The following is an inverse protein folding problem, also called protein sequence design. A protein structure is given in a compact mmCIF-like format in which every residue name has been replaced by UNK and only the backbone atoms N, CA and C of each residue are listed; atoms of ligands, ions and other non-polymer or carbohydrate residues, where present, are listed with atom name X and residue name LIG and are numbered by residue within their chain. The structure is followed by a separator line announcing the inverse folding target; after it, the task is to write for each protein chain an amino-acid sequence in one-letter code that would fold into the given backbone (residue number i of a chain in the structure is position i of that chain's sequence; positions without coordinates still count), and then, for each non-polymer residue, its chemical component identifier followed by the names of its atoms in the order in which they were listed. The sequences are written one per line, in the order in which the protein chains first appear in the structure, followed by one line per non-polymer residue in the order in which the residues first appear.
data_IF_774157852006
#
_entry.id   IF_774157852006
#
_cell.length_a   1.000
_cell.length_b   1.000
_cell.length_c   1.000
_cell.angle_alpha   90.00
_cell.angle_beta   90.00
_cell.angle_gamma   90.00
#
_symmetry.space_group_name_H-M   'P 1'
#
loop_
_entity.id
_entity.type
_entity.pdbx_description
1 polymer ?
#
# COMPACT_ATOMS: atom_id res chain seq x y z
N UNK A 1 -2.04 -7.99 13.50
CA UNK A 1 -1.41 -8.64 12.67
C UNK A 1 -1.58 -10.36 12.79
N UNK A 2 -1.02 -10.75 11.47
CA UNK A 2 -1.55 -12.40 11.30
C UNK A 2 -3.22 -12.84 11.06
N UNK A 3 -4.24 -12.29 10.51
CA UNK A 3 -5.81 -11.92 10.73
C UNK A 3 -5.56 -12.33 8.87
N UNK A 4 -7.05 -13.49 8.83
CA UNK A 4 -7.38 -13.86 7.50
C UNK A 4 -8.67 -13.72 6.94
N UNK A 5 -9.51 -13.67 8.17
CA UNK A 5 -10.88 -13.47 8.39
C UNK A 5 -10.80 -12.04 8.74
N UNK A 6 -12.04 -11.44 7.96
CA UNK A 6 -11.95 -9.99 8.65
C UNK A 6 -12.94 -9.90 9.71
N UNK A 7 -14.10 -10.76 9.87
CA UNK A 7 -14.56 -11.13 11.38
C UNK A 7 -14.78 -12.67 11.39
N UNK A 8 -14.54 -13.10 12.96
CA UNK A 8 -14.89 -14.74 13.33
C UNK A 8 -13.51 -14.95 14.25
N UNK A 9 -13.01 -15.99 14.08
CA UNK A 9 -12.04 -16.33 14.89
C UNK A 9 -10.73 -16.57 13.70
N UNK A 10 -9.85 -15.92 14.39
CA UNK A 10 -8.22 -16.05 13.87
C UNK A 10 -7.25 -16.62 14.51
N UNK A 11 -7.28 -17.92 14.67
CA UNK A 11 -6.24 -18.90 15.18
C UNK A 11 -4.74 -18.22 15.37
N UNK A 12 -4.58 -17.35 14.15
CA UNK A 12 -2.87 -16.91 14.41
C UNK A 12 -2.72 -15.39 14.32
N UNK A 13 -4.03 -14.64 15.04
CA UNK A 13 -4.02 -12.99 15.35
C UNK A 13 -3.55 -13.23 16.09
N UNK A 14 -2.87 -11.77 16.34
CA UNK A 14 -2.07 -10.93 17.36
C UNK A 14 -2.39 -9.61 17.52
N UNK A 15 -3.47 -8.72 18.35
CA UNK A 15 -3.49 -7.63 18.61
C UNK A 15 -2.43 -6.68 19.48
N UNK A 16 -2.21 -5.49 18.77
CA UNK A 16 -1.09 -4.65 19.63
C UNK A 16 -1.93 -3.03 19.81
N UNK A 17 -1.52 -2.52 20.71
CA UNK A 17 -2.13 -1.23 20.93
C UNK A 17 -1.06 -0.36 20.44
N UNK A 18 -1.37 0.49 19.68
CA UNK A 18 -0.89 2.05 18.79
C UNK A 18 -0.29 2.77 20.09
N UNK A 19 1.71 3.00 19.56
CA UNK A 19 2.18 3.52 21.03
C UNK A 19 1.99 5.26 20.00
N UNK A 20 2.41 4.95 18.92
CA UNK A 20 2.33 6.60 18.39
C UNK A 20 2.13 6.31 16.67
N UNK A 21 1.67 7.47 16.12
CA UNK A 21 1.39 7.52 13.74
C UNK A 21 2.74 8.42 13.71
N UNK A 22 3.41 8.17 13.21
CA UNK A 22 4.18 9.31 12.27
C UNK A 22 3.52 9.78 10.89
N UNK A 23 3.11 10.77 10.53
CA UNK A 23 2.88 10.91 9.40
C UNK A 23 3.97 11.85 8.55
N UNK A 24 4.36 11.60 7.48
CA UNK A 24 5.03 12.14 6.20
C UNK A 24 4.46 13.63 6.70
N UNK A 25 5.59 14.73 6.36
CA UNK A 25 5.90 15.89 6.64
C UNK A 25 4.99 16.50 5.52
N UNK A 26 4.11 17.29 5.90
CA UNK A 26 3.77 17.93 4.95
C UNK A 26 2.37 17.34 3.65
N UNK A 27 2.58 16.10 4.37
CA UNK A 27 1.31 15.46 4.06
C UNK A 27 -0.29 16.49 4.17
N UNK A 28 -1.18 16.43 3.08
CA UNK A 28 -2.38 17.30 3.26
C UNK A 28 -3.61 16.49 2.84
N UNK A 29 -3.45 15.62 1.67
CA UNK A 29 -4.57 14.88 0.87
C UNK A 29 -3.90 14.20 -0.24
N UNK A 30 -4.41 12.74 -0.54
CA UNK A 30 -3.80 11.88 -1.23
C UNK A 30 -3.24 12.45 -2.51
N UNK A 31 -4.20 12.81 -3.36
CA UNK A 31 -3.26 13.80 -5.05
C UNK A 31 -2.07 14.85 -4.45
N UNK A 32 -1.99 15.09 -3.45
CA UNK A 32 -1.17 16.33 -3.45
C UNK A 32 0.00 15.65 -2.75
N UNK A 33 0.69 14.04 -2.62
CA UNK A 33 1.61 13.32 -2.56
C UNK A 33 1.41 12.98 -0.57
N UNK A 34 2.76 12.61 -0.83
CA UNK A 34 3.13 12.32 0.36
C UNK A 34 2.18 11.65 1.77
N UNK A 35 1.56 10.45 0.93
CA UNK A 35 0.40 9.95 1.54
C UNK A 35 1.20 9.05 2.18
N UNK A 36 1.99 8.69 3.24
CA UNK A 36 2.71 7.56 3.96
C UNK A 36 2.63 8.00 5.78
N UNK A 37 2.52 6.98 6.30
CA UNK A 37 2.46 6.91 7.61
C UNK A 37 3.55 5.90 8.13
N UNK A 38 4.65 5.66 9.08
CA UNK A 38 4.47 4.37 10.29
C UNK A 38 3.78 4.82 11.87
N UNK A 39 3.53 4.07 12.10
CA UNK A 39 2.62 2.88 12.85
C UNK A 39 3.98 2.11 13.53
N UNK A 40 4.23 2.87 15.22
CA UNK A 40 4.84 2.06 16.09
C UNK A 40 3.90 1.58 17.36
N UNK A 41 3.97 0.27 17.22
CA UNK A 41 2.93 -0.68 18.55
C UNK A 41 3.88 -0.55 19.67
N UNK A 42 2.83 -0.49 21.14
CA UNK A 42 3.46 -0.49 22.48
C UNK A 42 3.98 -1.26 22.24
N UNK A 43 4.16 -2.61 21.95
CA UNK A 43 5.39 -3.74 22.36
C UNK A 43 5.42 -4.74 21.11
N UNK A 44 6.88 -5.35 20.81
CA UNK A 44 7.18 -5.89 19.98
C UNK A 44 5.73 -7.12 19.54
N UNK A 45 6.61 -7.43 18.53
CA UNK A 45 6.03 -8.70 17.80
C UNK A 45 6.49 -10.10 17.74
N UNK A 46 6.21 -10.88 17.88
CA UNK A 46 6.93 -12.21 18.17
C UNK A 46 6.49 -12.73 16.54
N UNK A 47 7.27 -12.89 15.61
CA UNK A 47 7.71 -13.86 14.70
C UNK A 47 6.96 -15.17 14.65
N UNK A 48 6.47 -15.67 13.70
CA UNK A 48 5.89 -16.90 13.74
C UNK A 48 5.76 -16.86 11.88
N UNK A 49 5.43 -18.18 11.26
CA UNK A 49 5.32 -18.42 10.18
C UNK A 49 3.91 -17.56 9.76
N UNK A 50 3.26 -16.89 10.60
CA UNK A 50 2.00 -16.19 9.60
C UNK A 50 2.18 -14.82 9.99
N UNK A 51 2.78 -14.20 10.69
CA UNK A 51 3.94 -12.71 10.94
C UNK A 51 4.92 -12.89 10.79
N UNK A 52 5.17 -12.14 9.47
CA UNK A 52 6.90 -11.89 9.08
C UNK A 52 6.82 -10.92 8.13
N UNK A 53 7.71 -10.35 8.45
CA UNK A 53 8.00 -8.81 7.82
C UNK A 53 7.93 -8.56 6.44
N UNK A 54 7.72 -7.81 5.80
CA UNK A 54 7.84 -7.71 4.37
C UNK A 54 9.43 -6.74 4.10
N UNK A 55 9.63 -7.20 2.79
CA UNK A 55 11.32 -5.97 2.80
C UNK A 55 10.73 -5.07 2.17
N UNK A 56 11.53 -3.48 2.49
CA UNK A 56 11.54 -2.32 1.83
C UNK A 56 12.95 -2.33 0.80
N UNK A 57 12.32 -1.22 -0.13
CA UNK A 57 13.60 -1.21 -1.68
C UNK A 57 13.93 0.27 -0.47
N UNK A 58 15.42 -0.20 -1.30
CA UNK A 58 16.30 1.21 -1.14
C UNK A 58 15.86 2.46 -2.09
N UNK A 59 16.15 3.41 -2.11
CA UNK A 59 15.42 4.64 -2.10
C UNK A 59 15.76 5.23 -3.69
N UNK A 60 16.39 4.83 -4.19
CA UNK A 60 16.89 4.26 -6.09
C UNK A 60 16.19 3.45 -6.69
N UNK A 61 15.57 2.35 -6.16
CA UNK A 61 14.85 1.08 -6.32
C UNK A 61 13.94 1.22 -7.29
N UNK A 62 13.97 1.08 -8.62
CA UNK A 62 12.80 1.31 -9.62
C UNK A 62 12.37 -0.09 -10.21
N UNK A 63 10.72 -0.38 -9.89
CA UNK A 63 10.09 -1.46 -10.64
C UNK A 63 9.53 -0.99 -12.12
N UNK A 64 10.35 -1.97 -12.86
CA UNK A 64 9.53 -1.97 -14.15
C UNK A 64 8.46 -2.20 -14.57
N UNK A 65 8.10 -0.92 -15.76
CA UNK A 65 7.07 -0.93 -16.14
C UNK A 65 6.43 -2.60 -16.75
N UNK A 66 5.07 -3.12 -16.24
CA UNK A 66 4.55 -4.49 -16.20
C UNK A 66 5.22 -5.29 -15.27
N UNK A 67 6.15 -4.76 -14.39
CA UNK A 67 6.07 -6.02 -13.10
C UNK A 67 4.78 -6.12 -12.14
N UNK A 68 4.80 -7.89 -12.10
CA UNK A 68 3.34 -7.64 -11.39
C UNK A 68 3.63 -7.92 -10.21
N UNK A 69 2.80 -7.10 -9.72
CA UNK A 69 2.55 -7.28 -8.26
C UNK A 69 0.96 -7.09 -7.88
N UNK A 70 1.21 -7.16 -6.46
CA UNK A 70 -0.15 -7.66 -5.57
C UNK A 70 -1.03 -7.04 -4.93
N UNK A 71 -2.14 -6.36 -4.74
CA UNK A 71 -2.52 -5.59 -3.58
C UNK A 71 -3.42 -6.66 -2.83
N UNK A 72 -3.46 -6.79 -1.54
CA UNK A 72 -4.00 -7.78 -0.39
C UNK A 72 -5.33 -6.92 0.73
N UNK A 73 -6.41 -7.55 0.97
CA UNK A 73 -7.04 -6.65 1.90
C UNK A 73 -8.62 -7.30 1.92
N UNK A 74 -9.60 -6.33 2.52
CA UNK A 74 -10.74 -7.02 2.73
C UNK A 74 -11.70 -6.14 2.96
N UNK A 75 -11.50 -4.78 1.13
CA UNK A 75 -12.31 -3.70 0.72
C UNK A 75 -13.01 -4.63 0.03
N UNK A 76 -13.98 -3.89 -0.15
CA UNK A 76 -15.14 -4.12 -1.67
C UNK A 76 -14.77 -4.58 -2.69
N UNK A 77 -15.35 -5.53 -3.24
CA UNK A 77 -14.91 -5.48 -4.74
C UNK A 77 -15.19 -4.84 -5.75
N UNK A 78 -16.01 -4.19 -5.21
CA UNK A 78 -16.84 -3.49 -6.48
C UNK A 78 -17.23 -2.14 -6.14
N UNK A 79 -17.10 -1.01 -6.80
CA UNK A 79 -17.47 0.53 -6.62
C UNK A 79 -19.16 0.38 -6.06
N UNK A 80 -19.29 0.93 -4.91
CA UNK A 80 -20.39 1.42 -3.96
C UNK A 80 -21.32 0.27 -3.65
N UNK A 81 -20.61 -0.95 -4.00
CA UNK A 81 -20.98 -2.41 -3.08
C UNK A 81 -20.61 -2.91 -2.22
N UNK A 82 -20.99 -2.78 -0.98
CA UNK A 82 -20.81 -3.19 0.27
C UNK A 82 -20.54 -4.63 0.55
N UNK A 83 -19.49 -4.89 0.87
CA UNK A 83 -19.38 -6.58 0.85
C UNK A 83 -20.28 -6.76 1.84
N UNK A 84 -21.03 -8.00 1.99
CA UNK A 84 -22.27 -8.71 3.09
C UNK A 84 -21.04 -9.31 3.69
N UNK A 85 -20.51 -9.50 4.77
CA UNK A 85 -20.31 -10.60 5.74
C UNK A 85 -18.85 -11.01 5.65
N UNK A 86 -18.23 -11.41 6.80
CA UNK A 86 -16.92 -12.41 6.55
C UNK A 86 -16.44 -12.44 4.78
N UNK A 87 -15.48 -11.02 5.22
CA UNK A 87 -14.56 -10.95 4.08
C UNK A 87 -12.94 -12.10 4.48
N UNK A 88 -12.98 -12.91 3.87
CA UNK A 88 -11.77 -13.73 3.78
C UNK A 88 -10.80 -12.74 2.97
N UNK A 89 -9.39 -12.68 3.60
CA UNK A 89 -8.43 -11.78 2.81
C UNK A 89 -8.39 -12.28 1.38
N UNK A 90 -8.57 -11.11 0.49
CA UNK A 90 -8.11 -11.15 -0.66
C UNK A 90 -7.29 -10.65 -1.25
N UNK A 91 -6.81 -10.87 -2.74
CA UNK A 91 -5.71 -10.47 -3.41
C UNK A 91 -5.99 -10.04 -4.95
N UNK A 92 -5.19 -9.29 -5.34
CA UNK A 92 -5.38 -8.93 -6.74
C UNK A 92 -4.27 -8.50 -7.71
N UNK A 93 -4.07 -9.03 -8.92
CA UNK A 93 -2.54 -9.32 -9.04
C UNK A 93 -3.03 -8.14 -10.31
N UNK A 94 -1.83 -7.14 -10.32
CA UNK A 94 -1.65 -6.09 -11.14
C UNK A 94 -0.67 -5.48 -11.69
N UNK A 95 -0.28 -5.10 -12.69
CA UNK A 95 0.96 -4.90 -13.01
C UNK A 95 1.74 -3.44 -12.94
N UNK A 96 2.86 -3.43 -12.63
CA UNK A 96 2.93 -1.54 -12.50
C UNK A 96 3.12 -0.75 -13.49
N UNK A 97 2.64 0.33 -13.33
CA UNK A 97 2.61 1.60 -15.15
C UNK A 97 3.40 2.14 -14.67
N UNK A 98 4.25 2.81 -15.73
CA UNK A 98 5.38 3.94 -15.67
C UNK A 98 4.41 5.16 -15.16
N UNK A 99 5.71 5.74 -14.57
CA UNK A 99 4.93 7.49 -14.28
C UNK A 99 4.19 7.93 -15.53
N UNK A 100 4.65 8.35 -16.45
CA UNK A 100 4.27 8.84 -17.97
C UNK A 100 2.97 8.71 -18.34
N UNK A 101 3.03 7.33 -18.46
CA UNK A 101 2.21 6.47 -18.77
C UNK A 101 0.95 6.57 -18.29
N UNK A 102 0.98 6.26 -16.99
CA UNK A 102 -0.18 6.75 -15.73
C UNK A 102 -0.95 7.76 -16.17
N UNK A 103 0.16 9.09 -16.18
CA UNK A 103 -0.14 10.63 -15.98
C UNK A 103 -0.66 10.84 -17.23
N UNK A 104 -0.38 10.48 -18.20
CA UNK A 104 -1.02 10.66 -19.59
C UNK A 104 -2.59 9.63 -19.52
N UNK A 105 -2.71 8.43 -19.01
CA UNK A 105 -3.68 7.98 -18.52
C UNK A 105 -4.86 8.68 -18.35
N UNK A 106 -4.39 9.57 -17.14
CA UNK A 106 -5.55 10.61 -16.43
C UNK A 106 -5.49 11.85 -17.03
N UNK A 107 -4.80 12.08 -17.94
CA UNK A 107 -5.13 13.09 -18.89
C UNK A 107 -6.65 12.75 -19.85
N UNK A 108 -6.83 11.65 -20.40
CA UNK A 108 -7.75 11.19 -21.10
C UNK A 108 -8.92 11.33 -20.37
N UNK A 109 -10.24 12.18 -21.68
CA UNK A 109 -11.41 12.44 -21.09
C UNK A 109 -11.63 13.13 -19.70
N UNK A 110 -10.40 14.03 -19.36
CA UNK A 110 -10.07 15.02 -18.09
C UNK A 110 -11.24 16.17 -18.46
N UNK A 111 -12.03 16.31 -18.00
CA UNK A 111 -12.83 17.52 -18.43
C UNK A 111 -12.76 18.71 -17.09
N UNK A 112 -11.67 19.73 -17.29
CA UNK A 112 -12.44 21.00 -16.13
C UNK A 112 -12.19 20.76 -14.97
N UNK A 113 -12.02 19.82 -13.93
CA UNK A 113 -11.86 19.56 -12.72
C UNK A 113 -11.45 18.46 -11.95
N UNK A 114 -11.47 17.41 -12.82
CA UNK A 114 -10.89 16.12 -12.52
C UNK A 114 -9.23 15.20 -12.85
N UNK A 115 -8.45 16.73 -13.08
CA UNK A 115 -7.18 16.54 -13.40
C UNK A 115 -6.04 16.30 -12.10
N UNK A 116 -6.21 14.69 -11.95
CA UNK A 116 -5.08 14.46 -11.36
C UNK A 116 -3.89 14.44 -11.67
N UNK A 117 -2.58 15.15 -11.40
CA UNK A 117 -0.70 14.72 -11.76
C UNK A 117 -0.61 13.52 -10.85
N UNK A 118 0.14 13.07 -12.10
CA UNK A 118 0.66 12.14 -10.58
C UNK A 118 2.09 12.36 -10.64
N UNK A 119 2.35 12.35 -9.17
CA UNK A 119 3.45 12.94 -8.42
C UNK A 119 4.54 11.96 -8.42
N UNK A 120 6.00 12.22 -8.27
CA UNK A 120 7.07 11.47 -8.41
C UNK A 120 7.18 10.38 -7.04
N UNK A 121 6.57 10.68 -6.05
CA UNK A 121 6.32 10.38 -5.11
C UNK A 121 5.18 9.67 -5.06
N UNK A 122 4.34 9.18 -6.26
CA UNK A 122 3.60 7.99 -6.61
C UNK A 122 3.65 7.02 -7.14
N UNK A 123 3.28 5.76 -7.43
CA UNK A 123 3.23 4.67 -8.36
C UNK A 123 2.18 4.42 -8.37
N UNK A 124 1.74 3.59 -9.95
CA UNK A 124 0.82 3.35 -10.57
C UNK A 124 0.68 1.70 -10.62
N UNK A 125 -0.63 1.41 -10.82
CA UNK A 125 -0.80 -0.22 -11.02
C UNK A 125 -2.16 -0.93 -10.90
N UNK A 126 -2.20 -1.41 -12.71
CA UNK A 126 -3.36 -1.67 -12.78
C UNK A 126 -3.26 -1.88 -14.27
N UNK A 127 -4.61 -2.00 -14.77
CA UNK A 127 -4.91 -2.41 -16.51
C UNK A 127 -5.58 -1.12 -17.31
N UNK A 128 -5.09 -0.74 -18.01
CA UNK A 128 -5.52 0.53 -18.67
C UNK A 128 -7.26 0.30 -19.40
N UNK A 129 -7.27 -1.17 -19.39
CA UNK A 129 -8.73 -1.08 -20.14
C UNK A 129 -10.11 -0.80 -18.49
N UNK A 130 -8.95 -1.12 -17.44
CA UNK A 130 -9.94 -1.28 -16.01
C UNK A 130 -10.20 -2.65 -15.56
N UNK A 131 -11.00 -3.11 -14.81
CA UNK A 131 -11.69 -4.34 -14.89
C UNK A 131 -10.73 -5.03 -13.05
N UNK A 132 -9.99 -4.50 -13.16
CA UNK A 132 -9.00 -5.30 -11.56
C UNK A 132 -8.12 -3.90 -10.72
N UNK A 133 -8.38 -3.83 -9.83
CA UNK A 133 -8.01 -2.82 -9.02
C UNK A 133 -8.06 -3.19 -7.27
N UNK A 134 -7.30 -2.51 -6.39
CA UNK A 134 -8.08 -2.56 -5.36
C UNK A 134 -9.24 -1.57 -5.38
N UNK A 135 -10.36 -1.74 -4.09
CA UNK A 135 -11.03 -0.81 -3.96
C UNK A 135 -11.40 -0.28 -2.52
N UNK A 136 -12.74 0.60 -2.43
CA UNK A 136 -12.74 0.89 -0.97
C UNK A 136 -12.51 0.00 0.17
N UNK A 137 -11.92 0.72 0.74
CA UNK A 137 -11.53 0.07 2.49
C UNK A 137 -10.28 -0.56 2.40
N UNK A 138 -9.65 -1.11 1.46
CA UNK A 138 -7.96 -1.39 1.36
C UNK A 138 -7.37 -0.20 1.69
N UNK A 139 -7.50 1.07 1.57
CA UNK A 139 -6.56 2.47 1.79
C UNK A 139 -5.72 1.91 2.77
N UNK A 140 -4.20 2.46 2.50
CA UNK A 140 -3.16 2.04 3.58
C UNK A 140 -2.78 0.67 3.57
N UNK A 141 -3.17 -0.51 2.40
CA UNK A 141 -2.93 -1.65 2.24
C UNK A 141 -1.69 -1.36 1.16
N UNK A 142 -1.22 -2.92 0.90
CA UNK A 142 0.35 -3.22 0.75
C UNK A 142 -0.16 -3.63 -0.97
N UNK A 143 0.77 -2.55 -1.88
CA UNK A 143 1.14 -3.18 -2.86
C UNK A 143 2.65 -3.87 -2.37
N UNK A 144 2.46 -5.37 -3.08
CA UNK A 144 3.70 -6.34 -3.16
C UNK A 144 4.06 -6.78 -4.64
N UNK A 145 5.19 -6.51 -4.66
CA UNK A 145 5.82 -6.77 -5.83
C UNK A 145 7.34 -8.58 -5.45
N UNK A 146 6.80 -9.63 -6.66
CA UNK A 146 7.84 -10.43 -6.46
C UNK A 146 8.95 -10.14 -6.93
N UNK A 147 10.21 -10.29 -6.90
CA UNK A 147 11.38 -9.99 -7.88
C UNK A 147 12.76 -10.45 -7.70
N UNK A 148 11.62 -12.15 -7.80
CA UNK A 148 12.19 -13.48 -7.87
C UNK A 148 12.75 -13.69 -6.64
N UNK A 149 13.42 -15.16 -6.50
CA UNK A 149 14.06 -15.84 -5.50
C UNK A 149 13.41 -15.72 -4.06
N UNK A 150 12.06 -15.87 -4.54
CA UNK A 150 10.95 -15.92 -3.08
C UNK A 150 10.97 -14.65 -2.08
N UNK A 151 11.55 -13.37 -2.32
CA UNK A 151 11.76 -12.25 -2.05
C UNK A 151 10.51 -11.31 -2.60
N UNK A 152 9.65 -11.34 -1.79
CA UNK A 152 8.58 -9.75 -1.97
C UNK A 152 8.72 -8.57 -1.05
N UNK A 153 8.72 -7.44 -1.78
CA UNK A 153 8.88 -5.86 -1.78
C UNK A 153 7.91 -5.26 -1.12
N UNK A 154 7.58 -4.59 -0.63
CA UNK A 154 6.74 -3.58 -0.69
C UNK A 154 6.92 -2.82 -1.43
N UNK A 155 6.03 -2.17 -2.79
CA UNK A 155 6.49 -1.31 -4.13
C UNK A 155 5.78 0.02 -3.26
N UNK A 156 4.46 0.21 -2.61
CA UNK A 156 3.65 1.00 -2.04
C UNK A 156 2.42 0.87 -1.48
N UNK A 157 1.98 1.89 -0.83
CA UNK A 157 0.83 2.26 -0.05
C UNK A 157 -0.62 2.22 -1.07
N UNK A 158 -1.28 1.72 -0.72
CA UNK A 158 -2.76 2.39 -1.54
C UNK A 158 -3.26 3.67 -1.05
N UNK A 159 -3.43 4.24 -2.01
CA UNK A 159 -3.88 5.65 -1.47
C UNK A 159 -4.89 6.43 -1.99
N UNK A 160 -5.28 6.35 -3.62
CA UNK A 160 -6.36 6.75 -4.06
C UNK A 160 -6.56 6.21 -5.97
N UNK A 161 -8.10 6.36 -5.99
CA UNK A 161 -7.51 6.34 -6.96
C UNK A 161 -9.42 6.94 -7.91
N UNK A 162 -9.28 6.92 -9.34
CA UNK A 162 -11.02 7.30 -9.38
C UNK A 162 -11.94 6.55 -10.00
N UNK A 163 -12.45 6.12 -8.78
CA UNK A 163 -13.29 4.92 -8.84
C UNK A 163 -12.63 3.84 -8.54
N UNK A 164 -13.52 2.37 -8.91
CA UNK A 164 -12.92 1.36 -8.79
C UNK A 164 -12.78 0.50 -10.12
N UNK A 165 -11.34 0.30 -10.48
CA UNK A 165 -10.86 -0.72 -11.66
C UNK A 165 -11.57 0.02 -13.11
N UNK A 166 -11.97 1.46 -13.15
CA UNK A 166 -11.94 2.05 -14.42
C UNK A 166 -11.03 2.86 -15.45
N UNK A 167 -11.92 2.46 -16.55
CA UNK A 167 -10.64 2.65 -17.77
C UNK A 167 -9.87 3.72 -17.55
N UNK A 168 -8.47 3.40 -18.07
CA UNK A 168 -7.94 5.18 -18.18
C UNK A 168 -7.65 5.64 -16.44
N UNK A 169 -7.89 4.92 -15.65
CA UNK A 169 -7.89 5.36 -14.05
C UNK A 169 -7.08 4.18 -13.17
N UNK A 170 -6.00 4.17 -13.54
CA UNK A 170 -4.99 3.12 -12.81
C UNK A 170 -5.16 3.46 -11.04
N UNK A 171 -5.40 2.15 -10.22
CA UNK A 171 -4.75 2.40 -8.68
C UNK A 171 -3.52 3.34 -8.50
N UNK A 172 -3.89 4.26 -7.75
CA UNK A 172 -1.91 4.67 -7.14
C UNK A 172 -1.81 4.71 -6.28
N UNK A 173 -1.01 4.59 -6.23
CA UNK A 173 -0.23 4.58 -4.40
C UNK A 173 0.90 4.92 -4.11
N UNK A 174 1.26 5.39 -3.05
CA UNK A 174 2.37 5.84 -2.44
C UNK A 174 3.19 5.12 -2.49
N UNK A 175 4.37 5.99 -3.54
CA UNK A 175 5.93 4.89 -4.14
C UNK A 175 6.59 4.94 -2.52
N UNK A 176 6.84 3.41 -1.88
CA UNK A 176 8.05 3.32 -0.81
C UNK A 176 9.49 3.66 -1.02
N UNK A 177 9.56 3.57 -2.36
CA UNK A 177 11.37 3.92 -2.09
C UNK A 177 11.05 5.59 -2.32
N UNK A 178 10.45 6.63 -2.53
CA UNK A 178 10.63 7.66 -2.16
C UNK A 178 10.66 7.94 -0.75
N UNK A 179 9.74 7.44 0.21
CA UNK A 179 9.70 7.93 1.76
C UNK A 179 11.51 6.91 2.20
N UNK A 180 12.07 6.60 1.30
CA UNK A 180 12.95 5.72 2.45
C UNK A 180 13.98 6.57 3.43
N UNK A 181 14.30 8.08 3.11
CA UNK A 181 14.70 9.08 4.03
C UNK A 181 13.98 8.95 5.22
N UNK A 182 12.19 9.19 4.96
CA UNK A 182 11.32 9.38 6.16
C UNK A 182 11.37 8.38 6.89
N UNK A 183 11.50 7.12 6.53
CA UNK A 183 11.61 5.44 7.06
C UNK A 183 12.60 5.65 8.10
N UNK A 184 13.66 5.50 7.33
CA UNK A 184 15.06 6.06 8.30
C UNK A 184 14.91 6.93 9.55
N UNK A 185 15.02 7.84 9.05
CA UNK A 185 14.78 9.00 10.39
C UNK A 185 13.84 8.90 11.38
N UNK A 186 13.04 8.20 11.02
CA UNK A 186 12.06 7.89 12.05
C UNK A 186 12.36 6.19 12.76
N UNK A 187 13.15 5.33 11.97
CA UNK A 187 13.32 3.93 12.45
C UNK A 187 14.63 3.93 11.58
N UNK A 188 15.73 4.17 12.26
CA UNK A 188 16.98 4.33 11.90
C UNK A 188 17.88 2.60 11.73
N UNK A 189 16.83 1.54 12.19
CA UNK A 189 17.29 0.13 12.15
C UNK A 189 17.02 -0.43 11.00
N UNK A 190 15.82 0.17 10.28
CA UNK A 190 15.20 -0.66 9.24
C UNK A 190 16.43 -0.99 8.15
N UNK A 191 16.75 -2.39 7.64
CA UNK A 191 17.12 -2.62 6.55
C UNK A 191 16.16 -2.36 4.99
N UNK A 192 16.92 -1.86 4.78
CA UNK A 192 16.68 -1.74 3.21
C UNK A 192 17.54 -2.67 1.61
N UNK A 193 16.80 -3.09 1.43
CA UNK A 193 17.08 -4.09 0.11
C UNK A 193 18.19 -3.54 -0.88
N UNK A 194 19.53 -3.28 -0.16
CA UNK A 194 20.58 -3.09 -0.93
C UNK A 194 21.77 -4.51 -0.69
N UNK A 195 20.96 -5.74 0.17
CA UNK A 195 21.33 -7.10 0.72
C UNK A 195 20.19 -7.79 0.84
N UNK A 196 20.24 -9.03 0.89
CA UNK A 196 19.24 -9.96 0.69
C UNK A 196 18.52 -9.96 2.37
N UNK A 197 17.54 -9.77 2.17
CA UNK A 197 16.24 -10.00 3.59
C UNK A 197 16.42 -11.14 4.12
N UNK A 198 17.15 -11.05 4.97
CA UNK A 198 17.29 -12.31 6.05
C UNK A 198 16.07 -11.92 6.63
N UNK A 199 15.22 -13.27 6.83
CA UNK A 199 14.01 -13.27 7.50
C UNK A 199 14.73 -13.51 9.31
N UNK A 200 15.74 -13.53 9.21
CA UNK A 200 16.15 -13.60 10.63
C UNK A 200 16.59 -12.81 11.67
N UNK A 201 16.66 -11.65 11.14
CA UNK A 201 16.63 -10.76 12.58
C UNK A 201 16.16 -9.32 12.72
N UNK A 202 14.96 -9.39 13.46
CA UNK A 202 15.12 -8.23 14.44
C UNK A 202 13.85 -7.30 14.22
N UNK A 203 12.80 -7.28 15.08
CA UNK A 203 12.68 -6.07 16.15
C UNK A 203 11.32 -4.93 15.56
N UNK A 204 11.50 -3.98 14.76
CA UNK A 204 10.45 -3.38 14.23
C UNK A 204 9.58 -3.37 12.62
N UNK A 205 8.90 -3.73 12.41
CA UNK A 205 7.94 -3.38 11.49
C UNK A 205 7.37 -2.03 11.00
N UNK A 206 7.49 -1.62 9.65
CA UNK A 206 6.79 -0.79 8.85
C UNK A 206 5.58 -1.26 8.57
N UNK A 207 4.21 -1.28 9.67
CA UNK A 207 3.43 -1.64 9.10
C UNK A 207 2.66 -0.14 8.14
N UNK A 208 2.52 -0.55 7.19
CA UNK A 208 1.88 0.62 5.95
C UNK A 208 0.27 0.59 6.80
N UNK A 209 0.01 1.22 7.72
CA UNK A 209 -1.20 1.57 8.25
C UNK A 209 -1.95 2.86 7.96
N UNK A 210 -2.75 3.80 7.81
CA UNK A 210 -3.12 4.81 7.79
C UNK A 210 -4.62 4.84 7.49
N UNK A 211 -5.48 4.94 8.84
CA UNK A 211 -6.78 5.68 9.27
C UNK A 211 -7.11 6.37 7.72
N UNK A 212 -8.09 5.84 7.32
CA UNK A 212 -9.55 6.63 6.72
C UNK A 212 -10.21 7.22 7.95
N UNK A 213 -10.08 8.29 7.53
CA UNK A 213 -10.83 9.53 8.40
C UNK A 213 -12.27 8.78 9.38
N UNK A 214 -12.33 8.76 10.30
CA UNK A 214 -13.16 8.83 11.20
C UNK A 214 -13.70 10.15 11.28
N UNK A 215 -14.72 10.33 10.12
CA UNK A 215 -15.54 11.40 10.35
C UNK A 215 -16.53 11.44 11.29
N UNK A 216 -15.84 12.13 12.42
CA UNK A 216 -16.74 12.60 13.44
C UNK A 216 -17.59 13.75 13.02
N UNK A 217 -19.06 13.73 12.64
CA UNK A 217 -19.52 14.97 11.72
C UNK A 217 -21.50 14.38 12.34
N UNK A 218 -21.41 14.95 13.64
CA UNK A 218 -22.87 15.07 14.56
C UNK A 218 -24.18 14.57 14.53
#
# INVERSE_FOLDING_TARGET
MGRYQLDGTNQFETMREVKRVVVAQGYSAPQEGKDVALVELSSPLTWTVHIQPICLPNANFQFNDGTMCYVTGWGDTQEGVSLSGAGTLREVGVPIIDQETCNSMYQINSYNSDTVSILSDMICAGYQEGGKDSCQGDSGGPLVCSIGNSTWIQAGVVSFGLGCAQKNRPGVYARVSSFVGFIRSTVPDTQLLDRACNHAAHRLMVLSVTLTAVMLGR
#
